data_IF_086717974701
#
_entry.id   IF_086717974701
#
_cell.length_a   1.000
_cell.length_b   1.000
_cell.length_c   1.000
_cell.angle_alpha   90.00
_cell.angle_beta   90.00
_cell.angle_gamma   90.00
#
_symmetry.space_group_name_H-M   'P 1'
#
loop_
_entity.id
_entity.type
_entity.pdbx_description
1 polymer ?
#
# COMPACT_ATOMS: atom_id res chain seq x y z
N UNK A 1 6.47 1.56 -36.88
CA UNK A 1 6.39 1.28 -35.18
C UNK A 1 7.73 0.30 -34.92
N UNK A 2 8.42 0.77 -34.04
CA UNK A 2 9.32 -0.21 -33.52
C UNK A 2 8.59 -1.78 -32.94
N UNK A 3 9.43 -2.83 -33.18
CA UNK A 3 8.96 -3.83 -33.36
C UNK A 3 9.40 -3.88 -31.49
N UNK A 4 8.33 -4.04 -30.35
CA UNK A 4 8.22 -4.10 -29.11
C UNK A 4 9.26 -5.41 -28.74
N UNK A 5 9.97 -5.11 -27.77
CA UNK A 5 10.93 -6.13 -27.30
C UNK A 5 9.67 -7.42 -26.55
N UNK A 6 10.39 -8.42 -27.08
CA UNK A 6 9.60 -9.50 -26.34
C UNK A 6 9.46 -9.82 -25.16
N UNK A 7 10.69 -9.07 -24.03
CA UNK A 7 10.07 -9.12 -23.03
C UNK A 7 9.34 -8.10 -22.67
N UNK A 8 9.41 -6.69 -23.17
CA UNK A 8 8.41 -6.24 -22.77
C UNK A 8 6.86 -6.37 -22.70
N UNK A 9 6.73 -6.78 -24.01
CA UNK A 9 5.32 -7.03 -24.53
C UNK A 9 4.96 -8.17 -23.88
N UNK A 10 5.67 -9.34 -22.86
CA UNK A 10 5.74 -9.79 -22.18
C UNK A 10 4.78 -9.39 -20.64
N UNK A 11 5.53 -8.62 -20.84
CA UNK A 11 5.47 -7.97 -19.45
C UNK A 11 3.93 -7.11 -19.24
N UNK A 12 3.49 -6.58 -20.09
CA UNK A 12 2.33 -5.74 -20.82
C UNK A 12 0.93 -6.76 -21.09
N UNK A 13 1.40 -7.71 -21.35
CA UNK A 13 0.84 -8.72 -21.60
C UNK A 13 -0.04 -10.07 -20.78
N UNK A 14 0.96 -9.76 -18.87
CA UNK A 14 0.63 -10.53 -18.13
C UNK A 14 -0.06 -9.50 -17.00
N UNK A 15 0.20 -8.53 -17.12
CA UNK A 15 0.38 -7.19 -16.29
C UNK A 15 -1.04 -6.72 -16.94
N UNK A 16 -1.37 -6.61 -18.05
CA UNK A 16 -2.54 -6.63 -18.30
C UNK A 16 -4.04 -6.53 -17.47
N UNK A 17 -5.20 -6.34 -17.26
CA UNK A 17 -6.17 -7.30 -17.22
C UNK A 17 -6.82 -7.99 -18.21
N UNK A 18 -6.83 -8.89 -17.97
CA UNK A 18 -7.50 -10.21 -18.86
C UNK A 18 -9.67 -10.02 -19.32
N UNK A 19 -9.73 -9.85 -20.58
CA UNK A 19 -10.86 -9.89 -21.18
C UNK A 19 -11.89 -10.49 -19.66
N UNK A 20 -13.20 -9.70 -19.75
CA UNK A 20 -14.07 -10.61 -19.39
C UNK A 20 -15.02 -11.56 -19.73
N UNK A 21 -14.83 -12.39 -18.33
CA UNK A 21 -15.33 -13.65 -19.35
C UNK A 21 -13.92 -15.20 -18.76
N UNK A 22 -12.89 -14.98 -18.95
CA UNK A 22 -11.60 -15.31 -18.31
C UNK A 22 -11.63 -15.15 -16.72
N UNK A 23 -11.84 -16.31 -15.73
CA UNK A 23 -11.78 -16.17 -14.69
C UNK A 23 -10.60 -14.81 -13.87
N UNK A 24 -10.86 -13.60 -13.88
CA UNK A 24 -9.75 -12.40 -13.48
C UNK A 24 -8.73 -13.20 -12.44
N UNK A 25 -7.79 -13.03 -12.32
CA UNK A 25 -6.66 -12.71 -11.36
C UNK A 25 -6.97 -11.13 -10.78
N UNK A 26 -8.08 -11.37 -10.09
CA UNK A 26 -8.90 -9.69 -9.17
C UNK A 26 -8.04 -9.79 -7.81
N UNK A 27 -8.32 -8.48 -7.49
CA UNK A 27 -7.07 -8.38 -6.00
C UNK A 27 -5.82 -9.54 -6.08
N UNK A 28 -5.33 -9.42 -7.66
CA UNK A 28 -4.14 -10.60 -7.18
C UNK A 28 -2.85 -9.54 -7.10
N UNK A 29 -1.65 -10.50 -7.16
CA UNK A 29 -0.59 -10.10 -7.92
C UNK A 29 -0.29 -10.75 -8.89
N UNK A 30 -0.55 -10.41 -10.21
CA UNK A 30 0.09 -11.28 -11.59
C UNK A 30 1.66 -11.15 -11.00
N UNK A 31 2.42 -12.44 -10.28
CA UNK A 31 3.74 -12.32 -9.84
C UNK A 31 4.10 -12.34 -10.71
N UNK A 32 5.19 -11.30 -11.51
CA UNK A 32 6.09 -11.37 -12.29
C UNK A 32 7.27 -10.75 -10.99
N UNK A 33 7.62 -11.47 -9.99
CA UNK A 33 8.73 -11.67 -8.86
C UNK A 33 10.02 -11.97 -9.55
N UNK A 34 9.86 -12.53 -10.96
CA UNK A 34 11.30 -12.42 -11.48
C UNK A 34 11.96 -11.52 -11.83
N UNK A 35 13.07 -11.23 -11.87
CA UNK A 35 13.98 -9.91 -11.96
C UNK A 35 14.33 -10.02 -13.51
N UNK A 36 14.13 -9.23 -14.09
CA UNK A 36 13.87 -9.25 -15.62
C UNK A 36 15.66 -8.14 -16.11
N UNK A 37 16.32 -9.12 -16.62
CA UNK A 37 17.25 -8.10 -17.00
C UNK A 37 17.01 -7.16 -18.39
N UNK A 38 17.04 -5.71 -18.15
CA UNK A 38 16.36 -4.93 -19.17
C UNK A 38 17.51 -3.99 -19.71
N UNK A 39 17.40 -3.20 -20.62
CA UNK A 39 18.21 -2.06 -21.34
C UNK A 39 17.35 -1.11 -21.00
N UNK A 40 17.68 0.29 -20.87
CA UNK A 40 17.33 1.88 -20.73
C UNK A 40 16.29 1.42 -21.63
N UNK A 41 16.50 0.95 -22.98
CA UNK A 41 15.45 1.30 -24.26
C UNK A 41 14.28 0.61 -23.76
N UNK A 42 14.19 -0.80 -23.44
CA UNK A 42 13.39 -1.48 -22.97
C UNK A 42 11.99 -0.48 -22.06
N UNK A 43 12.95 -0.18 -20.71
CA UNK A 43 12.37 0.60 -19.73
C UNK A 43 11.53 1.51 -20.94
N UNK A 44 12.19 2.48 -21.49
CA UNK A 44 11.67 3.38 -22.37
C UNK A 44 10.22 3.10 -23.20
N UNK A 45 10.34 2.13 -23.77
CA UNK A 45 9.56 1.36 -24.28
C UNK A 45 8.10 0.26 -23.63
N UNK A 46 8.60 0.23 -22.50
CA UNK A 46 7.67 -0.14 -21.46
C UNK A 46 7.08 1.00 -21.15
N UNK A 47 7.28 1.98 -20.68
CA UNK A 47 6.82 3.52 -20.52
C UNK A 47 5.88 3.76 -21.24
N UNK A 48 6.49 4.17 -22.60
CA UNK A 48 5.79 4.36 -23.94
C UNK A 48 4.55 3.05 -24.10
N UNK A 49 5.07 2.11 -23.72
CA UNK A 49 3.21 1.18 -23.77
C UNK A 49 2.13 1.20 -22.79
N UNK A 50 2.26 2.07 -21.95
CA UNK A 50 1.45 2.19 -21.18
C UNK A 50 0.43 3.32 -21.59
N UNK A 51 -1.04 3.11 -20.94
CA UNK A 51 -1.91 4.23 -21.81
C UNK A 51 -2.02 5.45 -21.53
N UNK A 52 -2.29 6.83 -22.30
CA UNK A 52 -2.19 8.28 -21.45
C UNK A 52 -3.35 8.63 -20.50
N UNK A 53 -3.57 7.63 -19.71
CA UNK A 53 -4.78 7.42 -18.65
C UNK A 53 -3.78 6.76 -17.44
N UNK A 54 -2.59 6.79 -17.10
CA UNK A 54 -1.67 6.59 -16.46
C UNK A 54 -0.75 7.18 -15.84
N UNK A 55 -0.65 7.63 -14.96
CA UNK A 55 0.08 8.23 -13.73
C UNK A 55 1.54 7.50 -13.61
N UNK A 56 2.73 8.07 -13.46
CA UNK A 56 3.73 7.67 -12.73
C UNK A 56 3.77 8.60 -11.49
N UNK A 57 4.95 8.15 -10.54
CA UNK A 57 5.10 8.41 -9.47
C UNK A 57 6.88 8.23 -9.33
N UNK A 58 7.56 9.18 -9.05
CA UNK A 58 9.04 9.22 -8.66
C UNK A 58 9.36 8.75 -7.62
N UNK A 59 10.17 7.82 -7.16
CA UNK A 59 11.07 7.80 -5.65
C UNK A 59 12.14 8.68 -5.31
N UNK A 60 12.87 9.15 -4.78
CA UNK A 60 14.20 9.88 -4.44
C UNK A 60 14.98 9.41 -5.29
N UNK A 61 14.80 8.01 -4.86
CA UNK A 61 16.03 7.19 -5.41
C UNK A 61 16.07 7.07 -6.81
N UNK A 62 14.88 7.09 -7.73
CA UNK A 62 14.86 7.32 -9.15
C UNK A 62 15.62 7.92 -9.69
N UNK A 63 15.48 9.32 -8.86
CA UNK A 63 16.29 10.61 -9.21
C UNK A 63 17.73 10.69 -8.92
N UNK A 64 17.97 10.20 -7.24
CA UNK A 64 19.09 10.62 -6.81
C UNK A 64 20.34 9.33 -6.75
N UNK A 65 19.83 8.41 -7.01
CA UNK A 65 20.92 6.77 -6.98
C UNK A 65 21.66 6.54 -8.31
N UNK A 66 21.10 7.00 -9.04
CA UNK A 66 22.46 6.62 -10.46
C UNK A 66 21.59 8.23 -11.68
N UNK A 67 22.58 7.83 -13.02
CA UNK A 67 22.21 8.45 -13.73
C UNK A 67 21.08 7.62 -15.00
N UNK A 68 20.09 7.79 -15.00
CA UNK A 68 19.05 7.44 -15.78
C UNK A 68 19.37 8.03 -17.96
N UNK A 69 19.05 7.17 -18.78
CA UNK A 69 19.32 7.54 -20.06
C UNK A 69 18.34 8.84 -20.15
N UNK A 70 18.56 9.77 -21.06
CA UNK A 70 17.56 10.77 -21.80
C UNK A 70 16.32 9.80 -22.22
N UNK A 71 16.52 8.46 -22.87
CA UNK A 71 15.22 8.20 -23.48
C UNK A 71 13.97 7.47 -22.54
N UNK A 72 14.47 7.11 -21.51
CA UNK A 72 13.81 6.90 -20.31
C UNK A 72 12.79 8.36 -19.88
N UNK A 73 13.57 9.82 -19.83
CA UNK A 73 13.01 10.87 -19.08
C UNK A 73 12.12 11.12 -20.45
N UNK A 74 12.80 11.35 -21.60
CA UNK A 74 11.75 11.69 -23.13
C UNK A 74 10.26 10.88 -22.77
N UNK A 75 10.50 9.45 -22.48
CA UNK A 75 9.11 8.77 -22.91
C UNK A 75 8.22 9.08 -21.21
N UNK A 76 8.98 9.04 -20.20
CA UNK A 76 8.36 9.81 -19.28
C UNK A 76 7.89 11.36 -19.05
N UNK A 77 8.34 12.28 -20.00
CA UNK A 77 7.90 13.15 -20.41
C UNK A 77 6.70 13.50 -21.21
N UNK A 78 6.16 12.06 -21.67
CA UNK A 78 4.69 11.72 -22.76
C UNK A 78 3.91 11.43 -21.49
N UNK A 79 4.40 10.84 -20.54
CA UNK A 79 2.99 10.77 -19.07
C UNK A 79 3.11 11.72 -18.54
N UNK A 80 1.41 11.42 -17.81
CA UNK A 80 1.57 12.20 -16.35
C UNK A 80 2.07 11.71 -14.97
N UNK A 81 3.31 12.45 -15.07
CA UNK A 81 3.75 12.43 -13.81
C UNK A 81 3.29 13.18 -11.99
N UNK A 82 3.14 12.62 -11.52
CA UNK A 82 3.02 12.79 -10.10
C UNK A 82 3.59 12.91 -8.70
N UNK A 83 4.05 13.84 -8.44
CA UNK A 83 5.25 14.38 -7.03
C UNK A 83 4.48 14.15 -6.04
N UNK A 84 5.04 13.56 -4.90
CA UNK A 84 4.28 13.63 -3.84
C UNK A 84 5.01 14.13 -2.85
N UNK A 85 4.38 15.02 -2.19
CA UNK A 85 4.95 16.13 -0.84
C UNK A 85 5.95 15.79 -0.13
N UNK A 86 6.02 14.33 0.07
CA UNK A 86 7.39 13.82 0.76
C UNK A 86 8.81 13.84 -0.35
N UNK A 87 8.53 13.16 -1.46
CA UNK A 87 9.45 13.31 -2.12
C UNK A 87 10.06 14.37 -2.85
N UNK A 88 9.00 15.63 -3.03
CA UNK A 88 9.54 16.87 -3.61
C UNK A 88 10.47 17.54 -2.24
N UNK A 89 10.08 17.19 -0.87
CA UNK A 89 10.53 17.99 -0.04
C UNK A 89 12.05 17.11 0.00
N UNK A 90 12.32 15.63 0.04
CA UNK A 90 13.89 15.15 0.18
C UNK A 90 14.76 15.37 -1.16
N UNK A 91 14.00 15.62 -2.14
CA UNK A 91 14.89 16.25 -3.46
C UNK A 91 15.47 17.81 -3.42
N UNK A 92 15.14 18.04 -1.95
CA UNK A 92 15.51 19.62 -1.76
C UNK A 92 17.27 19.91 -1.99
N UNK A 93 18.26 18.85 -1.32
CA UNK A 93 19.02 18.87 -1.32
C UNK A 93 19.80 18.32 -2.84
N UNK A 94 19.46 17.63 -3.23
CA UNK A 94 19.56 17.42 -4.71
C UNK A 94 19.08 18.46 -6.31
N UNK A 95 17.91 19.69 -5.60
CA UNK A 95 17.62 20.83 -6.29
C UNK A 95 19.15 21.61 -5.91
N UNK A 96 19.20 21.60 -4.86
CA UNK A 96 20.52 22.61 -4.33
C UNK A 96 21.50 22.51 -5.45
N UNK A 97 22.10 21.14 -5.28
CA UNK A 97 23.32 20.69 -5.77
C UNK A 97 23.06 18.94 -6.12
N UNK A 98 22.62 19.31 -8.01
CA UNK A 98 22.49 18.04 -8.34
C UNK A 98 23.47 17.30 -8.77
N UNK A 99 23.78 16.00 -8.68
CA UNK A 99 24.72 15.10 -8.96
C UNK A 99 24.53 14.47 -10.48
N UNK A 100 23.37 13.47 -9.84
CA UNK A 100 22.80 12.45 -11.17
C UNK A 100 21.29 13.50 -11.62
N UNK A 101 21.45 13.40 -12.85
CA UNK A 101 20.13 13.42 -13.14
C UNK A 101 19.52 15.19 -13.29
N UNK A 102 20.96 15.76 -13.18
CA UNK A 102 20.62 17.21 -12.72
C UNK A 102 20.06 18.23 -13.80
N UNK A 103 19.89 17.62 -15.01
CA UNK A 103 19.40 17.86 -16.34
C UNK A 103 17.71 18.41 -15.94
N UNK A 104 17.25 17.45 -15.40
CA UNK A 104 15.72 17.39 -14.51
C UNK A 104 15.57 18.71 -13.87
N UNK A 105 16.46 19.28 -12.90
CA UNK A 105 15.90 20.22 -12.00
C UNK A 105 15.18 21.45 -12.34
N UNK A 106 15.69 21.74 -13.90
CA UNK A 106 14.99 23.42 -13.80
C UNK A 106 13.56 22.49 -14.59
N UNK A 107 13.34 21.58 -15.18
CA UNK A 107 11.59 21.05 -15.43
C UNK A 107 10.88 20.52 -14.28
N UNK A 108 11.49 20.10 -13.39
CA UNK A 108 10.37 19.97 -11.95
C UNK A 108 10.50 21.51 -11.61
N UNK A 109 11.07 22.29 -11.43
CA UNK A 109 11.18 24.00 -11.09
C UNK A 109 10.31 24.60 -11.58
N UNK A 110 9.86 24.72 -12.84
CA UNK A 110 9.13 25.40 -14.10
C UNK A 110 7.67 24.60 -13.62
N UNK A 111 7.86 23.31 -14.08
CA UNK A 111 6.66 23.09 -13.15
C UNK A 111 5.48 22.99 -12.57
N UNK A 112 6.36 23.42 -11.44
CA UNK A 112 5.72 23.79 -9.66
C UNK A 112 5.34 25.06 -9.75
N UNK A 113 5.89 26.13 -10.75
CA UNK A 113 5.92 27.57 -10.49
C UNK A 113 4.71 28.28 -11.85
N UNK A 114 4.92 26.65 -12.90
CA UNK A 114 3.86 27.07 -14.10
C UNK A 114 2.41 26.69 -14.15
N UNK A 115 2.47 25.62 -13.32
CA UNK A 115 1.24 24.74 -12.91
C UNK A 115 0.88 24.07 -14.15
N UNK A 116 2.38 22.65 -14.35
CA UNK A 116 1.78 22.17 -15.43
C UNK A 116 1.00 20.62 -15.41
N UNK A 117 0.76 20.52 -16.93
CA UNK A 117 -0.86 19.50 -17.01
C UNK A 117 0.25 17.99 -16.77
N UNK A 118 1.64 17.86 -17.17
CA UNK A 118 2.47 16.83 -17.30
C UNK A 118 2.26 16.26 -16.07
N UNK A 119 3.14 17.33 -15.18
CA UNK A 119 3.77 16.98 -13.70
C UNK A 119 3.20 18.07 -12.75
N UNK A 120 1.94 16.76 -12.00
CA UNK A 120 1.34 17.70 -10.82
C UNK A 120 1.81 17.54 -9.58
N UNK A 121 1.95 17.97 -9.04
CA UNK A 121 2.26 17.98 -7.45
C UNK A 121 1.11 17.90 -6.44
N UNK A 122 1.14 16.54 -5.80
CA UNK A 122 -0.15 16.14 -4.68
C UNK A 122 -0.62 16.82 -3.85
N UNK A 123 0.00 17.89 -3.63
CA UNK A 123 -0.73 19.33 -2.52
C UNK A 123 -1.37 20.27 -3.27
N UNK A 124 -0.64 20.29 -4.51
CA UNK A 124 -1.76 21.52 -5.61
C UNK A 124 -3.25 20.60 -5.54
N UNK A 125 -3.00 19.67 -5.58
CA UNK A 125 -4.31 18.63 -5.90
C UNK A 125 -5.51 18.55 -5.61
N UNK A 126 -6.96 18.97 -5.54
CA UNK A 126 -7.79 19.32 -4.80
C UNK A 126 -8.93 18.04 -4.73
N UNK A 127 -8.35 16.83 -3.57
CA UNK A 127 -8.78 15.50 -3.40
C UNK A 127 -9.99 15.62 -2.84
N UNK A 128 -10.35 16.66 -2.14
CA UNK A 128 -11.15 16.88 -0.93
C UNK A 128 -10.84 15.82 0.32
N UNK A 129 -11.68 16.11 1.34
CA UNK A 129 -11.57 15.47 2.37
C UNK A 129 -11.29 13.79 2.79
N UNK A 130 -12.52 13.28 1.78
CA UNK A 130 -11.98 11.87 2.05
C UNK A 130 -11.17 11.14 1.68
N UNK A 131 -10.54 11.45 0.15
CA UNK A 131 -9.72 11.31 0.32
C UNK A 131 -8.29 11.35 0.75
N UNK A 132 -8.51 12.78 1.14
CA UNK A 132 -6.81 13.40 2.36
C UNK A 132 -7.22 12.23 3.34
N UNK A 133 -8.42 12.31 4.14
CA UNK A 133 -8.52 11.36 5.65
C UNK A 133 -8.07 9.66 4.88
N UNK A 134 -8.17 9.48 3.42
CA UNK A 134 -8.03 7.33 3.19
C UNK A 134 -6.29 7.89 2.95
N UNK A 135 -5.77 8.76 2.32
CA UNK A 135 -4.42 8.64 2.30
C UNK A 135 -3.84 8.73 3.37
N UNK A 136 -4.47 9.51 4.54
CA UNK A 136 -3.46 9.90 5.65
C UNK A 136 -3.50 8.52 6.44
N UNK A 137 -4.48 8.20 6.66
CA UNK A 137 -5.06 6.97 7.24
C UNK A 137 -4.08 5.48 6.96
N UNK A 138 -3.74 5.63 5.52
CA UNK A 138 -2.96 4.13 5.14
C UNK A 138 -1.38 4.66 5.13
N UNK A 139 -1.08 5.94 5.10
CA UNK A 139 0.22 6.64 5.57
C UNK A 139 0.73 5.57 6.85
N UNK A 140 -0.62 6.13 7.74
CA UNK A 140 0.02 5.78 9.67
C UNK A 140 -0.22 4.50 9.82
N UNK A 141 -0.79 3.95 9.06
CA UNK A 141 -0.78 2.13 9.23
C UNK A 141 0.20 1.79 9.01
N UNK A 142 0.60 2.28 7.50
CA UNK A 142 1.72 1.51 7.45
C UNK A 142 3.20 2.05 8.13
N UNK A 143 3.21 3.30 8.53
CA UNK A 143 3.98 4.02 9.45
C UNK A 143 4.08 3.36 10.74
N UNK A 144 3.23 2.45 10.85
CA UNK A 144 3.60 1.78 12.14
C UNK A 144 4.19 0.35 12.44
N UNK A 145 4.68 0.18 11.37
CA UNK A 145 6.00 -0.78 11.27
C UNK A 145 7.48 -0.14 11.62
N UNK A 146 7.48 1.21 11.37
CA UNK A 146 8.84 2.10 11.73
C UNK A 146 8.10 2.95 12.96
N UNK A 147 7.25 2.90 13.55
CA UNK A 147 6.95 2.97 14.64
C UNK A 147 7.19 2.39 15.65
N UNK A 148 7.23 0.98 15.58
CA UNK A 148 7.23 0.03 16.96
C UNK A 148 8.86 -0.16 16.97
N UNK A 149 10.02 0.53 16.47
CA UNK A 149 10.93 0.73 17.33
C UNK A 149 11.04 1.81 18.33
N UNK A 150 9.93 2.82 18.42
CA UNK A 150 10.15 3.88 18.96
C UNK A 150 9.25 3.20 20.69
N UNK A 151 8.03 2.13 20.00
CA UNK A 151 7.63 1.49 21.22
C UNK A 151 8.61 0.59 22.35
N UNK A 152 9.50 -0.50 21.45
CA UNK A 152 10.27 -0.73 22.10
C UNK A 152 11.39 -0.43 23.03
N UNK A 153 12.31 0.89 22.26
CA UNK A 153 12.66 1.91 23.09
C UNK A 153 11.87 2.21 24.18
N UNK A 154 10.84 3.17 24.09
CA UNK A 154 10.17 3.37 25.07
C UNK A 154 9.19 2.22 26.18
N UNK A 155 9.21 1.06 25.68
CA UNK A 155 9.02 -0.32 27.06
C UNK A 155 10.79 -1.03 27.93
N UNK A 156 11.53 -0.13 27.18
CA UNK A 156 13.04 -0.40 27.48
C UNK A 156 13.29 0.75 28.62
N UNK A 157 12.87 1.90 28.50
CA UNK A 157 12.83 3.18 29.23
C UNK A 157 12.34 2.87 30.32
N UNK A 158 10.69 2.48 30.03
CA UNK A 158 10.25 2.22 31.46
C UNK A 158 10.44 1.24 32.34
N UNK A 159 11.12 0.05 31.80
CA UNK A 159 11.63 -1.33 32.85
C UNK A 159 12.92 -1.00 33.30
N UNK A 160 13.90 -0.16 32.69
CA UNK A 160 14.94 0.10 32.93
C UNK A 160 16.09 1.11 33.20
N UNK A 161 14.80 2.30 33.31
CA UNK A 161 14.97 3.39 34.30
C UNK A 161 15.94 4.60 32.85
N UNK A 162 16.57 3.88 31.65
CA UNK A 162 17.60 4.65 31.20
C UNK A 162 16.96 4.19 29.97
N UNK A 163 17.68 5.10 28.28
CA UNK A 163 18.36 4.65 27.08
C UNK A 163 18.54 3.48 26.69
N UNK A 164 18.44 2.43 26.05
CA UNK A 164 19.31 1.48 25.34
C UNK A 164 20.69 1.62 25.00
N UNK A 165 21.73 1.19 25.04
CA UNK A 165 22.84 1.34 24.20
C UNK A 165 22.60 0.49 22.87
N UNK A 166 23.29 1.02 22.03
CA UNK A 166 23.38 0.42 20.74
C UNK A 166 23.09 -1.45 20.23
N UNK A 167 23.71 -1.69 21.35
CA UNK A 167 23.88 -3.27 21.53
C UNK A 167 22.82 -3.39 21.65
N UNK A 168 22.17 -3.18 23.05
CA UNK A 168 20.94 -3.45 23.43
C UNK A 168 19.74 -3.10 22.34
N UNK A 169 19.47 -2.54 21.90
CA UNK A 169 18.48 -2.14 20.83
C UNK A 169 18.52 -2.84 19.90
N UNK A 170 19.94 -3.53 19.28
CA UNK A 170 20.13 -4.12 18.38
C UNK A 170 19.06 -5.40 18.62
N UNK A 171 19.50 -6.13 20.04
CA UNK A 171 19.48 -7.13 20.69
C UNK A 171 17.64 -7.15 20.63
N UNK A 172 17.12 -6.17 21.35
CA UNK A 172 15.45 -5.74 21.06
C UNK A 172 14.71 -6.36 19.76
N UNK A 173 15.51 -5.62 18.67
CA UNK A 173 14.37 -5.67 17.27
C UNK A 173 15.21 -6.59 16.77
N UNK A 174 15.72 -7.74 17.07
CA UNK A 174 16.29 -9.18 16.56
C UNK A 174 15.41 -9.98 17.52
N UNK A 175 14.83 -9.38 19.03
CA UNK A 175 13.89 -10.75 19.70
C UNK A 175 12.52 -10.66 19.05
N UNK A 176 12.56 -9.42 18.34
CA UNK A 176 11.28 -8.92 18.28
C UNK A 176 10.61 -8.96 16.77
N UNK A 177 11.86 -9.38 15.63
CA UNK A 177 10.64 -9.55 14.40
C UNK A 177 11.84 -10.97 13.62
N UNK A 178 11.76 -10.39 12.47
CA UNK A 178 12.93 -11.39 11.73
C UNK A 178 13.66 -10.73 11.28
N UNK A 179 14.71 -10.86 10.25
CA UNK A 179 16.07 -9.78 9.82
C UNK A 179 15.28 -8.91 9.03
N UNK A 180 14.35 -8.95 8.16
CA UNK A 180 13.37 -7.94 7.76
C UNK A 180 12.66 -6.93 8.45
N UNK A 181 11.91 -7.24 9.26
CA UNK A 181 11.43 -6.49 10.36
C UNK A 181 12.53 -5.69 11.16
N UNK A 182 13.72 -6.32 11.57
CA UNK A 182 15.10 -5.42 12.09
C UNK A 182 15.43 -4.29 11.26
N UNK A 183 15.88 -4.33 9.81
CA UNK A 183 15.95 -3.68 9.22
C UNK A 183 15.13 -2.11 9.64
N UNK A 184 13.57 -2.44 9.19
CA UNK A 184 12.79 -1.48 9.12
C UNK A 184 12.66 -0.78 10.18
N UNK A 185 12.71 -1.57 11.75
CA UNK A 185 12.90 -1.00 13.00
C UNK A 185 14.08 0.24 13.00
N UNK A 186 15.58 -0.15 12.61
CA UNK A 186 16.12 0.55 12.45
C UNK A 186 16.77 1.94 11.99
N UNK A 187 15.75 1.55 10.26
CA UNK A 187 15.72 2.85 9.81
C UNK A 187 14.72 3.43 9.91
N UNK A 188 13.65 2.75 10.97
CA UNK A 188 12.51 3.74 11.94
C UNK A 188 12.98 4.86 13.33
N UNK A 189 13.67 3.99 14.05
CA UNK A 189 14.09 5.18 14.82
C UNK A 189 14.94 5.98 14.19
N UNK A 190 16.22 5.73 13.05
CA UNK A 190 17.15 6.96 12.66
C UNK A 190 15.82 8.18 11.79
N UNK A 191 15.06 7.92 11.71
CA UNK A 191 14.21 8.75 10.60
C UNK A 191 13.52 9.62 11.43
N UNK A 192 12.89 8.86 12.38
CA UNK A 192 11.81 9.45 14.13
C UNK A 192 12.86 10.39 14.74
N UNK A 193 14.51 9.92 15.08
CA UNK A 193 15.33 10.86 15.53
C UNK A 193 15.58 11.95 15.01
N UNK A 194 15.69 12.11 13.66
CA UNK A 194 15.95 13.15 12.54
C UNK A 194 14.51 14.18 12.13
N UNK A 195 13.50 13.69 12.24
CA UNK A 195 12.28 14.28 12.75
C UNK A 195 11.74 14.79 11.40
N UNK A 196 12.55 14.99 10.51
CA UNK A 196 11.57 15.26 8.92
C UNK A 196 11.59 14.40 7.64
N UNK A 197 10.61 14.30 7.17
CA UNK A 197 10.28 12.52 6.15
C UNK A 197 10.23 11.36 6.46
N UNK A 198 9.93 11.57 7.46
CA UNK A 198 10.01 9.63 8.30
C UNK A 198 9.38 8.91 7.46
N UNK A 199 8.07 9.30 6.83
CA UNK A 199 6.81 8.58 6.47
C UNK A 199 6.54 8.63 4.33
N UNK A 200 8.06 9.09 3.56
CA UNK A 200 7.63 9.66 2.71
C UNK A 200 7.43 7.94 1.60
N UNK A 201 8.04 7.03 2.08
CA UNK A 201 7.63 5.71 1.02
C UNK A 201 6.34 5.62 1.25
N UNK A 202 5.53 5.63 2.37
CA UNK A 202 4.18 5.57 2.82
C UNK A 202 3.38 6.75 2.41
N UNK A 203 3.50 7.43 2.27
CA UNK A 203 3.23 8.29 0.98
C UNK A 203 3.01 8.33 -0.04
N UNK A 204 4.12 8.09 -0.71
CA UNK A 204 4.07 7.63 -2.26
C UNK A 204 2.98 6.55 -2.64
N UNK A 205 3.13 5.82 -1.55
CA UNK A 205 2.44 4.48 -2.44
C UNK A 205 0.89 4.40 -1.95
N UNK A 206 0.28 4.95 -0.72
CA UNK A 206 -0.61 5.47 -0.59
C UNK A 206 -1.38 6.94 -1.05
N UNK A 207 -0.23 7.46 -2.11
CA UNK A 207 -1.08 8.80 -2.70
C UNK A 207 -1.16 7.83 -4.39
N UNK A 208 -0.43 6.59 -4.34
CA UNK A 208 -0.51 6.30 -5.85
C UNK A 208 -2.20 5.47 -5.66
N UNK A 209 -2.13 4.65 -4.82
CA UNK A 209 -3.47 3.93 -4.23
C UNK A 209 -4.67 4.95 -4.43
N UNK A 210 -4.65 5.73 -3.49
CA UNK A 210 -5.73 6.61 -3.90
C UNK A 210 -6.14 7.68 -5.41
N UNK A 211 -4.95 7.91 -6.24
CA UNK A 211 -5.13 8.57 -7.51
C UNK A 211 -5.51 7.31 -8.24
N UNK A 212 -5.39 5.99 -7.86
CA UNK A 212 -5.87 5.19 -8.35
C UNK A 212 -7.54 4.85 -8.45
N UNK A 213 -7.73 4.77 -7.06
CA UNK A 213 -8.97 4.52 -6.94
C UNK A 213 -9.89 6.05 -7.14
N UNK A 214 -9.61 6.81 -6.43
CA UNK A 214 -10.45 8.45 -6.43
C UNK A 214 -10.61 8.79 -8.09
N UNK A 215 -9.26 9.16 -8.83
CA UNK A 215 -9.30 9.15 -10.10
C UNK A 215 -9.71 8.66 -11.65
N UNK A 216 -9.91 7.00 -11.40
CA UNK A 216 -9.99 6.12 -12.66
C UNK A 216 -8.86 6.16 -12.57
N UNK A 217 -7.65 6.34 -12.60
CA UNK A 217 -6.70 6.00 -13.52
C UNK A 217 -5.25 4.62 -13.32
N UNK A 218 -4.40 4.53 -13.93
CA UNK A 218 -3.87 3.82 -13.85
C UNK A 218 -2.83 3.90 -13.26
N UNK A 219 -1.95 3.65 -12.12
CA UNK A 219 -0.23 3.76 -11.95
C UNK A 219 0.64 3.12 -11.94
N UNK A 220 1.93 3.56 -11.94
CA UNK A 220 2.72 3.06 -12.26
C UNK A 220 4.15 3.80 -11.06
N UNK A 221 4.18 3.38 -9.73
CA UNK A 221 5.60 3.52 -8.79
C UNK A 221 6.85 3.26 -9.51
N UNK A 222 8.37 3.92 -10.06
CA UNK A 222 9.70 3.47 -10.47
C UNK A 222 10.44 4.13 -9.17
N UNK A 223 10.70 3.06 -8.42
CA UNK A 223 11.79 3.31 -7.45
C UNK A 223 12.88 2.04 -7.60
N UNK A 224 13.77 2.94 -6.69
CA UNK A 224 15.18 1.65 -6.24
C UNK A 224 14.96 1.43 -4.67
N UNK A 225 13.83 1.89 -4.08
CA UNK A 225 13.88 1.85 -2.79
C UNK A 225 13.40 0.13 -2.74
N UNK A 226 13.72 -0.79 -2.31
CA UNK A 226 13.08 -2.35 -1.56
C UNK A 226 12.11 -1.52 -0.64
N UNK A 227 12.37 -0.63 0.18
CA UNK A 227 11.42 -0.29 1.17
C UNK A 227 10.10 -0.26 0.35
N UNK A 228 9.93 0.55 -0.42
CA UNK A 228 8.80 1.45 -1.32
C UNK A 228 7.89 0.02 -2.49
N UNK A 229 9.08 -1.44 -2.37
CA UNK A 229 8.00 -2.15 -2.89
C UNK A 229 7.49 -2.75 -1.96
N UNK A 230 7.94 -2.76 -1.04
CA UNK A 230 7.14 -3.77 0.16
C UNK A 230 6.24 -3.15 0.84
N UNK A 231 6.20 -1.71 0.86
CA UNK A 231 5.14 -0.84 1.44
C UNK A 231 3.94 -0.95 0.00
N UNK A 232 4.47 -0.84 -0.77
CA UNK A 232 3.30 -1.29 -1.69
C UNK A 232 2.61 -2.53 -1.95
N UNK A 233 3.47 -3.53 -1.76
CA UNK A 233 2.41 -4.98 -0.85
C UNK A 233 1.93 -5.34 0.19
N UNK A 234 2.38 -4.42 0.87
CA UNK A 234 1.92 -4.71 2.00
C UNK A 234 0.37 -3.62 2.16
N UNK A 235 0.37 -2.52 1.63
CA UNK A 235 -0.49 -1.82 1.07
C UNK A 235 -1.83 -2.19 0.44
N UNK A 236 -1.38 -3.03 -0.90
CA UNK A 236 -2.37 -3.89 -1.61
C UNK A 236 -2.59 -5.14 -0.93
N UNK A 237 -2.49 -5.78 -0.33
CA UNK A 237 -2.65 -6.39 1.03
C UNK A 237 -4.18 -5.65 1.80
N UNK A 238 -3.47 -5.08 2.38
CA UNK A 238 -4.31 -4.15 3.50
C UNK A 238 -5.71 -3.74 2.20
N UNK A 239 -5.88 -3.28 1.16
CA UNK A 239 -6.81 -2.69 0.37
C UNK A 239 -7.60 -3.99 0.18
N UNK A 240 -7.02 -5.01 -0.12
CA UNK A 240 -7.70 -6.29 -0.38
C UNK A 240 -8.89 -6.60 0.69
N UNK A 241 -8.69 -6.85 1.95
CA UNK A 241 -9.03 -7.52 2.82
C UNK A 241 -10.35 -6.39 2.84
N UNK A 242 -9.85 -4.66 3.74
CA UNK A 242 -10.89 -3.75 3.41
C UNK A 242 -11.65 -3.74 2.54
N UNK A 243 -11.58 -4.06 1.37
CA UNK A 243 -12.61 -4.36 0.56
C UNK A 243 -13.88 -5.39 0.34
N UNK A 244 -12.53 -6.00 0.60
CA UNK A 244 -13.71 -8.03 0.93
C UNK A 244 -14.55 -7.42 2.68
N UNK A 245 -13.82 -6.75 3.13
CA UNK A 245 -14.98 -6.30 4.35
C UNK A 245 -15.94 -5.34 3.89
N UNK A 246 -15.88 -4.46 3.14
CA UNK A 246 -16.40 -2.97 2.23
C UNK A 246 -17.72 -4.05 1.52
N UNK A 247 -17.79 -4.90 1.00
CA UNK A 247 -18.21 -5.83 0.05
C UNK A 247 -19.11 -6.85 0.74
N UNK A 248 -18.74 -7.80 1.77
CA UNK A 248 -19.70 -8.29 2.59
C UNK A 248 -20.35 -7.73 3.78
N UNK A 249 -19.72 -6.63 4.40
CA UNK A 249 -20.84 -6.03 4.89
C UNK A 249 -22.02 -5.30 4.14
N UNK A 250 -21.82 -5.26 2.65
CA UNK A 250 -23.11 -4.43 1.66
C UNK A 250 -23.77 -6.05 2.08
N UNK A 251 -23.35 -6.92 1.29
CA UNK A 251 -24.23 -8.05 1.58
C UNK A 251 -25.26 -8.67 2.92
N UNK A 252 -23.96 -8.64 4.04
CA UNK A 252 -24.76 -9.00 5.21
C UNK A 252 -26.15 -7.37 5.60
N UNK A 253 -25.84 -6.60 5.32
CA UNK A 253 -26.93 -5.50 5.64
C UNK A 253 -28.08 -5.50 4.69
N UNK A 254 -28.09 -6.06 3.36
CA UNK A 254 -28.81 -6.17 2.29
C UNK A 254 -29.96 -7.32 2.66
N UNK A 255 -29.29 -8.49 3.90
CA UNK A 255 -30.27 -9.56 4.26
C UNK A 255 -29.44 -10.13 5.03
N UNK A 256 -29.41 -9.55 6.66
CA UNK A 256 -28.96 -10.44 7.65
C UNK A 256 -29.23 -11.88 7.70
N UNK A 257 -30.52 -12.12 7.78
CA UNK A 257 -31.39 -13.42 7.79
C UNK A 257 -30.72 -14.88 7.03
N UNK A 258 -30.05 -14.30 5.72
CA UNK A 258 -29.87 -14.83 4.92
C UNK A 258 -27.77 -15.97 5.55
N UNK A 259 -27.66 -15.47 6.55
CA UNK A 259 -26.02 -15.94 7.07
C UNK A 259 -26.64 -16.51 8.34
N UNK A 260 -25.64 -17.71 8.77
CA UNK A 260 -25.35 -17.74 10.25
C UNK A 260 -24.64 -17.53 10.80
N UNK A 261 -25.31 -16.27 12.09
CA UNK A 261 -24.27 -15.56 13.29
C UNK A 261 -24.37 -16.09 14.47
N UNK A 262 -23.43 -16.36 14.61
CA UNK A 262 -22.91 -16.28 16.61
C UNK A 262 -22.23 -15.90 17.37
N UNK A 263 -22.48 -15.14 18.23
CA UNK A 263 -21.80 -14.88 19.28
C UNK A 263 -20.12 -14.77 19.52
N UNK A 264 -19.47 -13.84 18.71
CA UNK A 264 -18.17 -13.77 19.00
C UNK A 264 -17.60 -14.87 20.24
N UNK A 265 -16.84 -15.92 20.39
CA UNK A 265 -16.12 -16.10 21.32
C UNK A 265 -15.29 -15.88 22.22
N UNK A 266 -15.22 -15.57 23.76
CA UNK A 266 -14.31 -15.25 24.75
C UNK A 266 -12.78 -15.86 24.39
N UNK A 267 -12.05 -14.98 23.96
CA UNK A 267 -10.58 -15.79 24.21
C UNK A 267 -10.06 -14.24 24.38
N UNK A 268 -8.79 -14.23 25.58
CA UNK A 268 -7.94 -13.09 25.48
C UNK A 268 -7.36 -12.11 23.97
N UNK A 269 -7.00 -13.32 22.93
CA UNK A 269 -6.67 -12.28 21.37
C UNK A 269 -7.59 -11.69 21.15
N UNK A 270 -8.81 -12.18 21.25
CA UNK A 270 -10.36 -11.57 20.58
C UNK A 270 -10.38 -10.44 21.51
N UNK A 271 -10.53 -10.40 22.71
CA UNK A 271 -10.64 -9.26 23.76
C UNK A 271 -9.42 -8.01 23.05
N UNK A 272 -7.98 -8.78 22.97
CA UNK A 272 -7.47 -7.52 22.21
C UNK A 272 -7.59 -6.61 21.13
N UNK A 273 -8.12 -7.53 20.43
CA UNK A 273 -9.01 -6.38 19.10
C UNK A 273 -10.18 -5.87 18.89
N UNK A 274 -11.08 -6.72 19.96
CA UNK A 274 -12.45 -6.38 19.72
C UNK A 274 -13.27 -5.96 21.28
N UNK A 275 -14.62 -5.62 21.04
CA UNK A 275 -15.49 -5.77 22.38
C UNK A 275 -16.16 -6.71 21.88
N UNK A 276 -15.97 -7.62 22.62
CA UNK A 276 -16.21 -9.36 22.10
C UNK A 276 -17.68 -9.17 22.46
N UNK A 277 -18.42 -8.96 23.52
CA UNK A 277 -19.61 -9.05 23.62
C UNK A 277 -20.41 -8.13 22.84
N UNK A 278 -19.96 -7.02 22.32
CA UNK A 278 -20.85 -6.08 21.51
C UNK A 278 -20.91 -6.81 19.98
N UNK A 279 -19.96 -8.02 19.53
CA UNK A 279 -19.31 -8.65 18.35
C UNK A 279 -20.00 -9.95 18.05
N UNK A 280 -20.09 -10.57 17.13
CA UNK A 280 -20.45 -11.70 16.07
C UNK A 280 -19.81 -12.26 15.15
N UNK A 281 -20.12 -13.42 15.07
CA UNK A 281 -19.13 -14.16 14.15
C UNK A 281 -20.27 -14.58 13.20
N UNK A 282 -19.75 -14.29 11.69
CA UNK A 282 -21.02 -14.90 10.57
C UNK A 282 -20.25 -16.01 10.04
N UNK A 283 -20.72 -17.39 9.59
CA UNK A 283 -20.39 -18.26 8.71
C UNK A 283 -20.47 -17.62 7.13
N UNK A 284 -19.40 -18.29 6.61
CA UNK A 284 -19.55 -17.46 5.22
C UNK A 284 -20.49 -18.60 4.64
N UNK A 285 -21.39 -18.20 3.60
CA UNK A 285 -22.20 -19.07 2.78
C UNK A 285 -21.74 -20.03 2.20
N UNK A 286 -20.75 -19.58 1.34
CA UNK A 286 -19.79 -20.80 0.68
C UNK A 286 -18.25 -21.16 1.12
N UNK A 287 -18.21 -22.51 0.89
CA UNK A 287 -16.29 -22.97 1.20
C UNK A 287 -15.63 -21.66 1.03
N UNK A 288 -14.49 -21.76 2.06
CA UNK A 288 -13.47 -20.50 1.78
C UNK A 288 -12.50 -20.62 0.42
N UNK A 289 -12.41 -21.23 -0.05
CA UNK A 289 -11.65 -21.32 -1.28
C UNK A 289 -12.64 -20.71 -2.45
N UNK A 290 -13.93 -20.54 -2.35
CA UNK A 290 -15.16 -20.35 -3.40
C UNK A 290 -15.40 -19.02 -2.91
N UNK A 291 -15.36 -18.08 -1.32
CA UNK A 291 -15.49 -16.95 -0.81
C UNK A 291 -15.41 -15.97 -1.55
N UNK A 292 -14.46 -15.62 -2.28
CA UNK A 292 -13.64 -14.50 -2.89
C UNK A 292 -14.36 -14.47 -4.28
N UNK A 293 -14.50 -15.43 -4.87
CA UNK A 293 -15.42 -15.65 -6.02
C UNK A 293 -16.77 -15.01 -5.99
N UNK A 294 -17.64 -15.89 -5.24
CA UNK A 294 -18.77 -15.47 -4.06
C UNK A 294 -19.08 -13.80 -3.69
N UNK A 295 -17.79 -13.24 -3.15
CA UNK A 295 -17.94 -12.02 -2.66
C UNK A 295 -17.84 -10.91 -3.62
N UNK A 296 -16.97 -11.23 -4.69
CA UNK A 296 -16.80 -9.77 -5.87
C UNK A 296 -17.95 -9.98 -6.58
N UNK A 297 -18.17 -8.59 -7.02
CA UNK A 297 -18.95 -8.39 -8.24
C UNK A 297 -18.72 -8.56 -9.40
N UNK A 298 -19.73 -8.93 -10.21
CA UNK A 298 -19.79 -9.60 -11.65
C UNK A 298 -19.07 -9.21 -12.38
N UNK A 299 -19.54 -7.68 -12.80
CA UNK A 299 -19.18 -6.47 -13.89
C UNK A 299 -18.41 -5.85 -12.87
N UNK A 300 -17.03 -4.86 -12.82
CA UNK A 300 -15.94 -4.48 -12.21
C UNK A 300 -14.78 -3.74 -13.31
N UNK A 301 -14.86 -2.48 -13.52
CA UNK A 301 -14.13 -2.52 -14.47
C UNK A 301 -12.23 -2.34 -13.45
N UNK A 302 -11.66 -3.15 -14.39
CA UNK A 302 -10.33 -2.82 -13.68
C UNK A 302 -9.66 -1.72 -14.00
N UNK A 303 -8.47 -1.70 -12.42
CA UNK A 303 -7.69 -0.45 -12.03
C UNK A 303 -6.34 -1.10 -12.26
N UNK A 304 -5.22 -0.26 -12.70
CA UNK A 304 -4.13 -1.11 -12.13
C UNK A 304 -3.22 -0.53 -11.80
N UNK A 305 -2.74 -0.44 -10.24
CA UNK A 305 -1.58 -0.05 -10.08
C UNK A 305 -0.48 -0.90 -9.93
N UNK A 306 1.07 -0.40 -10.49
CA UNK A 306 2.03 -1.36 -10.41
C UNK A 306 3.35 -0.71 -9.97
N UNK A 307 4.17 -1.07 -9.11
CA UNK A 307 5.75 -0.77 -8.44
C UNK A 307 6.61 -1.45 -9.24
N UNK A 308 7.31 -1.00 -9.70
CA UNK A 308 8.57 -1.39 -10.48
C UNK A 308 9.91 -0.89 -9.73
N UNK A 309 10.31 -2.09 -9.15
CA UNK A 309 11.66 -2.27 -8.43
C UNK A 309 13.01 -2.03 -9.68
N UNK A 310 13.83 -1.23 -9.85
CA UNK A 310 15.16 -1.42 -10.42
C UNK A 310 16.18 -1.47 -9.84
N UNK A 311 17.20 -2.72 -10.16
CA UNK A 311 17.92 -2.51 -9.54
C UNK A 311 19.44 -3.14 -10.57
N UNK A 312 20.95 -3.04 -9.80
CA UNK A 312 21.66 -2.87 -11.00
C UNK A 312 22.11 -1.29 -11.94
N UNK A 313 23.11 -1.41 -12.60
CA UNK A 313 23.46 -0.40 -13.09
C UNK A 313 23.72 -0.96 -14.85
N UNK A 314 23.48 0.18 -15.94
CA UNK A 314 24.18 0.26 -17.47
C UNK A 314 23.29 -1.47 -17.56
N UNK A 315 24.62 -2.57 -18.05
CA UNK A 315 24.67 -3.62 -18.38
C UNK A 315 24.29 -4.55 -17.71
N UNK A 316 23.76 -4.32 -16.53
CA UNK A 316 23.25 -5.48 -15.18
C UNK A 316 22.21 -5.12 -14.87
N UNK A 317 21.60 -3.96 -15.61
CA UNK A 317 20.00 -3.50 -14.59
C UNK A 317 19.28 -4.32 -15.09
N UNK A 318 18.55 -4.23 -14.31
CA UNK A 318 16.72 -5.06 -13.84
C UNK A 318 16.03 -4.58 -13.08
N UNK A 319 14.41 -4.66 -13.62
CA UNK A 319 13.37 -4.50 -12.89
C UNK A 319 12.31 -5.51 -12.72
N UNK A 320 11.95 -5.38 -11.36
CA UNK A 320 11.14 -6.18 -10.66
C UNK A 320 9.61 -5.61 -10.51
N UNK A 321 8.56 -6.30 -11.34
CA UNK A 321 7.53 -5.38 -11.77
C UNK A 321 6.51 -6.50 -10.86
N UNK A 322 6.00 -5.24 -9.15
CA UNK A 322 4.90 -5.94 -8.88
C UNK A 322 3.52 -5.01 -8.91
N UNK A 323 2.38 -5.77 -9.63
CA UNK A 323 1.52 -4.87 -10.12
C UNK A 323 0.37 -5.43 -9.11
N UNK A 324 -0.73 -5.08 -9.32
CA UNK A 324 -1.78 -4.91 -8.18
C UNK A 324 -2.89 -4.70 -8.91
N UNK A 325 -3.94 -5.69 -9.11
CA UNK A 325 -5.32 -5.17 -10.13
C UNK A 325 -6.55 -5.27 -9.49
N UNK A 326 -6.77 -3.80 -9.07
CA UNK A 326 -8.10 -3.14 -8.37
C UNK A 326 -9.34 -3.21 -8.73
N UNK A 327 -9.97 -2.52 -8.60
CA UNK A 327 -11.56 -2.21 -9.15
C UNK A 327 -12.55 -1.13 -9.04
N UNK A 328 -12.77 -0.80 -9.81
CA UNK A 328 -13.87 0.92 -9.81
C UNK A 328 -14.24 0.72 -8.66
N UNK A 329 -15.39 -0.22 -8.14
CA UNK A 329 -15.78 -0.58 -6.50
C UNK A 329 -15.17 0.02 -5.83
N UNK A 330 -14.10 -0.42 -5.44
CA UNK A 330 -13.08 0.04 -4.60
C UNK A 330 -13.20 1.63 -4.11
N UNK A 331 -13.74 2.19 -4.94
CA UNK A 331 -13.76 3.76 -4.48
C UNK A 331 -15.05 3.93 -3.59
N UNK A 332 -16.06 2.96 -2.96
CA UNK A 332 -16.49 3.03 -2.13
C UNK A 332 -15.68 2.97 -0.93
N UNK A 333 -14.65 2.42 -0.62
CA UNK A 333 -13.56 2.16 0.47
C UNK A 333 -13.02 3.38 0.63
N UNK A 334 -12.54 3.82 -0.13
CA UNK A 334 -12.08 5.22 -0.14
C UNK A 334 -13.06 6.19 0.64
N UNK A 335 -14.46 6.39 -0.05
CA UNK A 335 -15.39 7.23 0.93
C UNK A 335 -15.61 6.87 2.27
N UNK A 336 -15.75 5.32 2.44
CA UNK A 336 -16.08 5.03 3.88
C UNK A 336 -14.97 5.31 5.09
N UNK A 337 -13.90 4.53 4.36
CA UNK A 337 -12.97 5.28 5.32
C UNK A 337 -11.92 6.69 6.00
N UNK A 338 -12.57 7.24 4.55
CA UNK A 338 -12.55 8.55 4.49
C UNK A 338 -13.63 9.43 5.47
N UNK A 339 -14.58 9.07 5.55
CA UNK A 339 -16.47 9.41 6.22
C UNK A 339 -16.10 9.34 7.45
N UNK A 340 -15.92 7.86 7.41
CA UNK A 340 -15.87 7.01 9.45
C UNK A 340 -14.31 7.36 9.91
N UNK A 341 -13.37 7.54 9.48
CA UNK A 341 -11.90 7.51 10.11
C UNK A 341 -11.18 6.59 9.83
N UNK A 342 -11.92 5.69 9.42
CA UNK A 342 -10.68 4.29 9.31
C UNK A 342 -11.70 3.10 9.28
N UNK A 343 -13.17 3.43 9.20
CA UNK A 343 -13.50 1.56 9.00
C UNK A 343 -14.18 1.43 7.91
N UNK A 344 -14.21 0.08 7.35
CA UNK A 344 -14.13 -0.42 6.34
C UNK A 344 -15.82 0.20 5.48
N UNK A 345 -16.69 0.21 6.28
CA UNK A 345 -18.08 0.99 5.72
C UNK A 345 -18.89 1.69 7.45
N UNK A 346 -19.69 1.87 6.81
CA UNK A 346 -20.52 3.38 7.56
C UNK A 346 -22.11 2.16 7.45
N UNK A 347 -22.13 0.78 6.89
CA UNK A 347 -23.04 0.54 7.15
C UNK A 347 -23.75 -0.35 8.51
N UNK A 348 -22.53 -0.19 9.44
CA UNK A 348 -22.75 -1.24 10.16
C UNK A 348 -22.84 -0.31 11.64
N UNK A 349 -23.50 0.91 11.98
CA UNK A 349 -23.65 1.27 12.98
C UNK A 349 -22.38 1.55 13.99
N UNK A 350 -21.18 1.99 13.31
CA UNK A 350 -19.74 2.06 14.09
C UNK A 350 -18.96 0.73 14.43
N UNK A 351 -19.63 -0.20 13.74
CA UNK A 351 -19.08 -1.62 14.17
C UNK A 351 -18.28 -1.57 12.65
N UNK A 352 -17.08 -2.81 12.57
CA UNK A 352 -16.05 -3.22 11.26
C UNK A 352 -16.91 -4.65 11.09
N UNK A 353 -16.31 -4.79 9.63
CA UNK A 353 -16.28 -5.43 9.07
C UNK A 353 -15.01 -6.26 8.60
N UNK A 354 -14.74 -7.79 8.95
CA UNK A 354 -13.55 -8.10 8.91
C UNK A 354 -13.32 -9.37 8.52
N UNK A 355 -12.96 -10.04 7.07
CA UNK A 355 -13.14 -11.05 6.63
C UNK A 355 -11.71 -12.47 6.26
N UNK A 356 -10.59 -11.65 7.15
CA UNK A 356 -9.74 -12.54 7.08
C UNK A 356 -9.69 -13.28 8.39
N UNK A 357 -8.85 -14.60 8.16
CA UNK A 357 -8.61 -15.59 9.10
C UNK A 357 -7.80 -15.33 10.05
N UNK A 358 -8.02 -13.95 10.60
CA UNK A 358 -7.45 -13.43 11.63
C UNK A 358 -8.67 -12.77 12.39
N UNK A 359 -8.06 -13.07 14.00
CA UNK A 359 -7.67 -13.83 14.88
C UNK A 359 -7.37 -15.12 15.18
N UNK A 360 -6.08 -15.39 15.88
CA UNK A 360 -5.91 -16.65 16.91
C UNK A 360 -6.95 -16.14 17.50
N UNK A 361 -8.43 -17.67 17.72
CA UNK A 361 -9.46 -17.26 18.61
C UNK A 361 -10.50 -18.05 18.47
N UNK A 362 -10.53 -17.91 17.04
CA UNK A 362 -11.66 -18.21 16.13
C UNK A 362 -11.48 -19.95 15.55
N UNK A 363 -12.46 -20.57 16.28
CA UNK A 363 -12.15 -22.03 15.56
C UNK A 363 -12.52 -22.11 14.37
N UNK A 364 -11.61 -22.41 13.27
CA UNK A 364 -11.90 -22.88 11.54
C UNK A 364 -11.90 -21.04 11.35
N UNK A 365 -11.14 -20.25 11.70
CA UNK A 365 -10.90 -18.63 11.17
C UNK A 365 -11.55 -19.01 9.81
N UNK A 366 -10.98 -19.62 8.73
CA UNK A 366 -11.49 -19.38 7.05
C UNK A 366 -12.69 -19.58 7.01
N UNK A 367 -13.38 -20.06 7.58
CA UNK A 367 -14.54 -20.18 7.46
C UNK A 367 -15.90 -19.34 8.23
N UNK A 368 -15.24 -18.01 8.50
CA UNK A 368 -15.94 -16.91 9.55
C UNK A 368 -16.01 -15.50 8.84
N UNK A 369 -16.58 -14.74 9.00
CA UNK A 369 -16.18 -13.03 9.24
C UNK A 369 -17.12 -12.69 10.12
N UNK A 370 -15.98 -11.69 10.98
CA UNK A 370 -16.07 -10.91 11.74
C UNK A 370 -16.88 -9.50 11.61
N UNK A 371 -17.56 -9.38 12.80
CA UNK A 371 -18.26 -7.88 12.39
C UNK A 371 -18.66 -7.65 14.09
N UNK A 372 -17.54 -6.78 14.33
CA UNK A 372 -17.25 -6.28 15.62
C UNK A 372 -17.30 -4.71 15.86
N UNK A 373 -17.56 -4.44 16.55
CA UNK A 373 -16.83 -3.15 17.60
C UNK A 373 -15.70 -3.35 17.71
N UNK A 374 -14.26 -2.75 17.05
CA UNK A 374 -12.94 -2.82 17.31
C UNK A 374 -12.49 -1.76 18.31
N UNK A 375 -11.54 -2.37 18.82
CA UNK A 375 -10.64 -1.98 19.89
C UNK A 375 -9.14 -1.13 18.79
N UNK A 376 -9.45 0.76 19.35
CA UNK A 376 -8.97 1.71 18.54
C UNK A 376 -7.58 1.84 19.44
N UNK A 377 -6.10 2.18 19.00
CA UNK A 377 -5.32 2.59 19.19
C UNK A 377 -5.38 4.34 18.70
N UNK A 378 -4.99 5.02 19.54
CA UNK A 378 -5.35 6.83 18.76
C UNK A 378 -3.95 6.88 18.89
N UNK A 379 -3.40 7.24 17.88
CA UNK A 379 -2.07 8.42 18.44
C UNK A 379 -2.70 9.65 18.58
N UNK A 380 -1.50 10.11 19.62
CA UNK A 380 -1.87 11.28 20.06
C UNK A 380 -1.46 12.69 19.86
N UNK A 381 -1.24 12.74 18.38
CA UNK A 381 -0.74 13.84 17.62
C UNK A 381 -1.99 13.89 16.41
N UNK A 382 -2.61 13.12 16.09
CA UNK A 382 -3.90 12.94 15.48
C UNK A 382 -4.98 12.51 15.77
N UNK A 383 -6.23 12.73 15.00
CA UNK A 383 -7.40 12.88 14.44
C UNK A 383 -8.10 11.03 14.48
N UNK A 384 -7.33 10.10 13.94
CA UNK A 384 -7.34 9.41 13.10
C UNK A 384 -7.10 7.89 14.25
N UNK A 385 -7.98 7.18 14.11
CA UNK A 385 -8.48 6.52 15.04
C UNK A 385 -8.26 4.52 14.06
N UNK A 386 -6.77 3.89 15.13
CA UNK A 386 -6.56 2.46 13.98
C UNK A 386 -6.99 1.45 14.76
N UNK A 387 -7.96 0.99 13.73
CA UNK A 387 -8.40 -0.64 14.51
C UNK A 387 -6.92 -1.19 14.86
N UNK A 388 -6.86 -2.20 16.24
CA UNK A 388 -5.28 -2.89 16.51
C UNK A 388 -5.15 -4.15 15.30
N UNK A 389 -6.37 -4.52 15.01
CA UNK A 389 -6.12 -5.69 13.73
C UNK A 389 -5.57 -5.00 12.47
N UNK A 390 -5.72 -4.26 12.23
CA UNK A 390 -5.10 -3.25 11.04
C UNK A 390 -3.78 -2.95 10.91
N UNK A 391 -3.24 -2.48 12.42
CA UNK A 391 -1.81 -2.60 12.49
C UNK A 391 -1.17 -3.68 12.71
N UNK A 392 -1.96 -4.84 12.88
CA UNK A 392 -1.19 -6.17 13.45
C UNK A 392 -1.42 -6.19 11.86
N UNK A 393 -2.03 -6.42 10.97
CA UNK A 393 -2.14 -7.19 9.54
C UNK A 393 -1.13 -5.70 8.53
N UNK A 394 -0.59 -4.93 9.06
CA UNK A 394 0.36 -4.21 8.63
C UNK A 394 1.55 -4.49 9.01
N UNK A 395 1.87 -5.06 10.06
CA UNK A 395 3.05 -5.27 10.69
C UNK A 395 3.27 -7.18 10.75
N UNK A 396 2.20 -7.74 10.21
CA UNK A 396 2.76 -9.24 10.16
C UNK A 396 3.16 -9.34 8.47
N UNK A 397 4.22 -9.78 7.88
CA UNK A 397 4.09 -10.20 6.85
C UNK A 397 3.30 -11.47 6.41
N UNK A 398 2.73 -10.91 5.32
CA UNK A 398 1.13 -11.74 4.62
C UNK A 398 1.63 -13.18 3.97
N UNK A 399 3.20 -13.38 4.15
CA UNK A 399 3.37 -15.00 3.42
C UNK A 399 3.37 -16.01 4.42
N UNK A 400 3.44 -15.06 5.68
CA UNK A 400 3.29 -15.99 7.07
C UNK A 400 1.68 -15.91 7.40
N UNK A 401 0.90 -15.52 6.37
CA UNK A 401 -0.66 -15.36 6.63
C UNK A 401 -1.40 -17.00 5.75
N UNK A 402 -0.04 -17.33 4.78
CA UNK A 402 -0.73 -18.21 3.78
C UNK A 402 -0.91 -20.00 4.69
N UNK A 403 -0.01 -19.69 5.60
CA UNK A 403 0.12 -21.51 6.20
C UNK A 403 -0.93 -21.75 7.26
N UNK A 404 -1.95 -20.38 7.29
CA UNK A 404 -3.51 -20.65 8.62
C UNK A 404 -4.29 -20.90 7.29
#
# INVERSE_FOLDING_TARGET
MPRQSQTIRFILEKTQPRPAGTAPHRLFYPLVQEKLHVSYDQVAEFIAGDQDTHDYFLDTNFFTDHQVKQTVWDALGQKRITMTTGVWKELLPWRSNPFYNGHMVPVFNDAKEAVSSTILFDEDAAWGVPCGVFRNWYVNVLAERKRRAQSFVDEFVANQGRQPSSEELNTLFQKAGNERDFHIFRKGQREISVGANVFTDEELVATAAMVTLAAGRNTTILTRDHDVLEQFYKLTGLLTIHYQATLFAERWTEGPSRFQSQPMPSSKELCHYFVVDQSVIIRKPVAPDAFFTWLLPRNAEPLRMRCVLFTGQNDGLAMTPLTYICETPMLKLVEAKGQSWGLNTELLNGKNCHVTGFPVGISDPRSFVVLALDRFVRDSNSQYKFPRLDLAHATTHFEELKSV
#
